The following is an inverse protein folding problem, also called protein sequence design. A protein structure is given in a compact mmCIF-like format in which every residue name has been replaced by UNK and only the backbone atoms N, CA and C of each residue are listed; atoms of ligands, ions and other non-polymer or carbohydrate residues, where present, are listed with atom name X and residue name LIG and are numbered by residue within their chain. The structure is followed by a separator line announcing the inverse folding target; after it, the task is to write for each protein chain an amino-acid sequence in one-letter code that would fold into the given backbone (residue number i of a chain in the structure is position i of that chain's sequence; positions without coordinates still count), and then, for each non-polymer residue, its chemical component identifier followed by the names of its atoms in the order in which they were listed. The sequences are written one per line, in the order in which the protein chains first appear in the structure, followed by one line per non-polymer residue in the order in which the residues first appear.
data_IF_565929006117
#
_entry.id   IF_565929006117
#
_cell.length_a   1.000
_cell.length_b   1.000
_cell.length_c   1.000
_cell.angle_alpha   90.00
_cell.angle_beta   90.00
_cell.angle_gamma   90.00
#
_symmetry.space_group_name_H-M   'P 1'
#
loop_
_entity.id
_entity.type
_entity.pdbx_description
1 polymer ?
#
# COMPACT_ATOMS: atom_id res chain seq x y z
N UNK A 1 19.51 16.34 -45.65
CA UNK A 1 19.63 15.80 -44.53
C UNK A 1 21.20 16.18 -44.10
N UNK A 2 21.46 17.61 -43.00
CA UNK A 2 22.49 18.42 -42.73
C UNK A 2 22.47 18.86 -41.70
N UNK A 3 23.63 18.29 -40.82
CA UNK A 3 23.89 18.79 -39.34
C UNK A 3 24.20 19.99 -39.73
N UNK A 4 23.52 20.94 -38.84
CA UNK A 4 24.10 21.86 -38.68
C UNK A 4 25.24 22.33 -37.30
N UNK A 5 26.05 22.13 -37.78
CA UNK A 5 27.57 22.55 -36.68
C UNK A 5 27.60 23.73 -35.62
N UNK A 6 27.17 24.26 -34.45
CA UNK A 6 27.53 25.76 -34.35
C UNK A 6 28.86 25.91 -33.41
N UNK A 7 29.54 26.31 -34.01
CA UNK A 7 31.03 27.29 -33.68
C UNK A 7 30.72 28.24 -32.37
N UNK A 8 30.62 27.75 -31.32
CA UNK A 8 30.63 28.70 -30.30
C UNK A 8 31.77 29.25 -29.91
N UNK A 9 32.10 30.77 -30.32
CA UNK A 9 33.14 31.24 -30.32
C UNK A 9 33.38 31.87 -28.82
N UNK A 10 34.06 30.87 -28.01
CA UNK A 10 34.90 31.49 -26.48
C UNK A 10 35.68 32.88 -26.63
N UNK A 11 35.36 33.98 -26.37
CA UNK A 11 36.39 35.08 -26.26
C UNK A 11 37.18 34.94 -25.25
N UNK A 12 38.11 35.01 -24.81
CA UNK A 12 39.25 34.77 -23.81
C UNK A 12 39.09 36.22 -23.08
N UNK A 13 38.79 36.64 -21.91
CA UNK A 13 38.85 37.99 -20.98
C UNK A 13 40.01 37.98 -20.18
N UNK A 14 41.15 38.95 -20.10
CA UNK A 14 42.05 38.64 -19.78
C UNK A 14 41.78 38.39 -17.88
N UNK A 15 42.51 37.41 -17.12
CA UNK A 15 42.20 37.38 -15.71
C UNK A 15 42.53 38.55 -15.00
N UNK A 16 41.63 39.62 -14.40
CA UNK A 16 41.32 40.36 -13.26
C UNK A 16 41.38 39.30 -12.50
N UNK A 17 42.30 39.06 -10.89
CA UNK A 17 41.56 38.59 -9.71
C UNK A 17 40.32 39.23 -9.58
N UNK A 18 39.26 38.25 -9.88
CA UNK A 18 37.93 38.00 -9.19
C UNK A 18 38.08 37.01 -7.45
N UNK A 19 38.14 37.43 -6.91
CA UNK A 19 37.56 36.70 -5.56
C UNK A 19 36.43 36.30 -5.70
N UNK A 20 36.62 34.61 -6.36
CA UNK A 20 35.24 33.85 -6.61
C UNK A 20 34.57 33.91 -5.27
N UNK A 21 33.54 34.68 -5.78
CA UNK A 21 32.45 34.97 -4.67
C UNK A 21 31.92 33.37 -4.33
N UNK A 22 32.15 33.01 -2.97
CA UNK A 22 31.81 31.91 -2.54
C UNK A 22 30.09 31.43 -2.67
N UNK A 23 29.37 32.25 -3.05
CA UNK A 23 27.99 32.28 -3.12
C UNK A 23 27.76 30.94 -4.06
N UNK A 24 27.98 31.21 -5.06
CA UNK A 24 27.67 30.10 -6.50
C UNK A 24 28.05 28.65 -6.14
N UNK A 25 29.02 28.09 -5.19
CA UNK A 25 29.12 26.61 -4.69
C UNK A 25 28.08 26.10 -3.55
N UNK A 26 27.80 27.63 -3.23
CA UNK A 26 26.12 27.01 -1.92
C UNK A 26 24.84 27.03 -2.97
N UNK A 27 24.87 27.50 -3.99
CA UNK A 27 23.58 27.27 -4.59
C UNK A 27 23.22 26.34 -5.17
N UNK A 28 24.21 25.22 -5.63
CA UNK A 28 24.38 23.85 -6.34
C UNK A 28 24.10 22.95 -5.55
N UNK A 29 25.04 23.19 -4.05
CA UNK A 29 24.56 22.17 -3.05
C UNK A 29 22.73 22.09 -2.82
N UNK A 30 22.81 23.68 -2.66
CA UNK A 30 21.06 23.70 -2.26
C UNK A 30 19.88 23.06 -3.19
N UNK A 31 20.34 23.21 -4.47
CA UNK A 31 19.25 23.00 -5.52
C UNK A 31 19.40 20.67 -5.13
N UNK A 32 20.90 20.16 -5.00
CA UNK A 32 20.40 19.02 -4.66
C UNK A 32 19.61 18.18 -3.64
N UNK A 33 20.28 19.19 -2.83
CA UNK A 33 19.63 19.04 -1.07
C UNK A 33 18.05 18.57 -1.36
N UNK A 34 16.72 19.42 -2.29
CA UNK A 34 15.43 19.21 -2.61
C UNK A 34 14.85 18.32 -3.13
N UNK A 35 15.80 17.37 -3.58
CA UNK A 35 15.11 15.74 -3.78
C UNK A 35 15.48 14.89 -3.17
N UNK A 36 15.28 14.88 -1.40
CA UNK A 36 15.16 14.07 -0.40
C UNK A 36 13.60 14.72 0.07
N UNK A 37 12.83 14.66 -1.06
CA UNK A 37 11.57 14.78 -0.19
C UNK A 37 11.22 13.08 0.30
N UNK A 38 11.30 12.79 1.64
CA UNK A 38 11.06 11.53 1.96
C UNK A 38 9.36 10.89 1.12
N UNK A 39 9.65 10.32 -0.04
CA UNK A 39 8.14 9.40 -0.38
C UNK A 39 7.72 9.55 0.47
N UNK A 40 6.73 9.66 1.76
CA UNK A 40 5.75 9.38 2.61
C UNK A 40 5.32 8.64 1.84
N UNK A 41 5.49 7.62 2.04
CA UNK A 41 4.66 6.25 1.61
C UNK A 41 3.07 6.20 2.07
N UNK A 42 2.51 7.81 1.83
CA UNK A 42 1.19 7.73 2.07
C UNK A 42 -0.14 6.21 2.14
N UNK A 43 0.58 5.54 1.81
CA UNK A 43 0.17 3.96 1.62
C UNK A 43 0.36 2.96 3.02
N UNK A 44 1.57 3.53 4.57
CA UNK A 44 1.05 2.86 5.53
C UNK A 44 -0.85 2.72 5.68
N UNK A 45 -1.22 1.38 5.29
CA UNK A 45 -2.65 1.59 5.83
C UNK A 45 -2.20 0.35 7.20
N UNK A 46 -3.17 0.78 8.08
CA UNK A 46 -3.75 -0.52 9.21
C UNK A 46 -2.41 -0.60 10.15
N UNK A 47 -1.82 -0.03 11.23
CA UNK A 47 -0.84 -0.07 12.00
C UNK A 47 -1.21 -1.22 12.94
N UNK A 48 -2.97 -2.13 12.51
CA UNK A 48 -3.24 -3.07 13.70
C UNK A 48 -4.00 -4.38 12.69
N UNK A 49 -4.16 -5.33 12.85
CA UNK A 49 -5.00 -6.49 12.12
C UNK A 49 -6.44 -5.82 11.71
N UNK A 50 -6.66 -5.51 13.49
CA UNK A 50 -8.04 -4.97 13.69
C UNK A 50 -8.29 -3.59 12.97
N UNK A 51 -7.63 -2.92 12.64
CA UNK A 51 -7.59 -1.69 11.88
C UNK A 51 -7.93 -2.33 10.25
N UNK A 52 -7.31 -2.78 9.87
CA UNK A 52 -6.87 -3.87 8.81
C UNK A 52 -8.61 -4.51 7.91
N UNK A 53 -8.92 -5.39 9.17
CA UNK A 53 -10.10 -6.05 9.27
C UNK A 53 -10.73 -5.14 9.14
N UNK A 54 -11.74 -4.15 9.82
CA UNK A 54 -12.28 -2.56 9.87
C UNK A 54 -12.24 -2.12 8.55
N UNK A 55 -11.48 -1.95 7.98
CA UNK A 55 -11.13 -1.53 6.36
C UNK A 55 -11.22 -2.16 5.50
N UNK A 56 -11.38 -3.37 5.71
CA UNK A 56 -11.67 -4.55 4.37
C UNK A 56 -12.96 -4.60 4.32
N UNK A 57 -13.55 -4.74 5.67
CA UNK A 57 -15.24 -5.11 5.55
C UNK A 57 -15.77 -3.48 5.03
N UNK A 58 -15.51 -2.57 5.53
CA UNK A 58 -16.23 -1.06 4.87
C UNK A 58 -15.55 -1.29 3.71
N UNK A 59 -14.57 -1.47 3.08
CA UNK A 59 -14.34 -1.60 1.15
C UNK A 59 -15.55 -2.61 0.58
N UNK A 60 -15.18 -3.68 1.22
CA UNK A 60 -15.89 -5.03 0.58
C UNK A 60 -17.66 -4.55 0.83
N UNK A 61 -18.18 -3.78 1.41
CA UNK A 61 -19.27 -2.98 1.47
C UNK A 61 -19.67 -2.58 0.68
N UNK A 62 -18.58 -1.35 0.73
CA UNK A 62 -18.73 -0.06 -0.51
C UNK A 62 -18.51 -0.80 -1.83
N UNK A 63 -18.38 -1.51 -2.15
CA UNK A 63 -17.19 -2.22 -3.73
C UNK A 63 -16.26 -1.48 -4.55
N UNK A 64 -15.72 -1.13 -3.51
CA UNK A 64 -14.55 -0.28 -3.77
C UNK A 64 -13.50 -1.87 -3.94
N UNK A 65 -13.33 -2.20 -5.44
CA UNK A 65 -12.69 -3.30 -5.58
C UNK A 65 -11.04 -2.85 -5.37
N UNK A 66 -10.66 -2.08 -5.87
CA UNK A 66 -9.41 -1.17 -5.83
C UNK A 66 -8.31 -1.32 -4.23
N UNK A 67 -9.72 -0.97 -3.12
CA UNK A 67 -9.54 -0.57 -2.24
C UNK A 67 -9.30 -2.04 -1.34
N UNK A 68 -10.19 -3.48 -1.43
CA UNK A 68 -10.07 -4.53 -1.33
C UNK A 68 -8.85 -5.23 -1.79
N UNK A 69 -8.37 -4.96 -3.04
CA UNK A 69 -6.63 -5.19 -3.47
C UNK A 69 -5.72 -5.06 -2.27
N UNK A 70 -5.84 -3.87 -2.18
CA UNK A 70 -4.84 -2.96 -1.64
C UNK A 70 -4.63 -3.55 -0.21
N UNK A 71 -5.92 -3.99 0.67
CA UNK A 71 -6.33 -4.79 1.71
C UNK A 71 -5.90 -6.08 1.79
N UNK A 72 -5.66 -6.71 1.15
CA UNK A 72 -5.45 -8.74 1.07
C UNK A 72 -4.18 -8.59 0.30
N UNK A 73 -3.28 -9.22 0.42
CA UNK A 73 -1.98 -9.83 -0.40
C UNK A 73 -3.01 -10.68 -1.33
N UNK A 74 -2.18 -10.99 -2.64
CA UNK A 74 -3.05 -12.04 -3.34
C UNK A 74 -3.20 -12.90 -3.38
N UNK A 75 -2.57 -13.52 -2.69
CA UNK A 75 -3.12 -14.76 -1.69
C UNK A 75 -4.50 -14.69 -1.10
N UNK A 76 -4.66 -13.47 -0.23
CA UNK A 76 -5.80 -13.20 0.64
C UNK A 76 -7.24 -12.97 -0.72
N UNK A 77 -7.07 -11.98 -1.79
CA UNK A 77 -7.40 -11.30 -2.63
C UNK A 77 -8.29 -13.12 -2.83
N UNK A 78 -7.33 -13.97 -3.66
CA UNK A 78 -8.16 -14.92 -3.97
C UNK A 78 -8.20 -15.98 -3.34
N UNK A 79 -7.85 -16.23 -2.06
CA UNK A 79 -9.03 -16.90 -1.33
C UNK A 79 -10.41 -16.27 -1.00
N UNK A 80 -10.68 -14.86 -1.08
CA UNK A 80 -12.21 -14.29 -0.85
C UNK A 80 -12.73 -14.74 -1.93
N UNK A 81 -12.45 -15.18 -3.38
CA UNK A 81 -12.69 -15.15 -4.33
C UNK A 81 -13.47 -16.69 -4.39
N UNK A 82 -12.80 -17.81 -3.91
CA UNK A 82 -13.19 -19.25 -3.67
C UNK A 82 -14.20 -19.30 -3.42
N UNK A 83 -14.72 -18.32 -2.00
CA UNK A 83 -16.16 -18.45 -1.91
C UNK A 83 -17.20 -18.40 -2.69
N UNK A 84 -16.85 -17.94 -3.68
CA UNK A 84 -18.27 -18.16 -5.17
C UNK A 84 -17.29 -17.72 -6.53
N UNK A 85 -16.96 -18.96 -6.62
CA UNK A 85 -16.07 -18.28 -7.51
C UNK A 85 -17.02 -17.20 -9.25
N UNK A 86 -18.37 -17.99 -9.41
CA UNK A 86 -19.12 -17.80 -10.10
C UNK A 86 -19.63 -16.22 -10.29
N UNK A 87 -20.11 -15.28 -9.09
CA UNK A 87 -19.97 -14.69 -8.47
C UNK A 87 -19.22 -13.41 -9.06
N UNK A 88 -19.91 -12.55 -9.37
CA UNK A 88 -19.45 -11.00 -9.79
C UNK A 88 -18.55 -10.43 -8.20
N UNK A 89 -17.70 -10.01 -8.29
CA UNK A 89 -16.06 -9.22 -6.91
C UNK A 89 -17.16 -8.75 -6.16
N UNK A 90 -18.11 -7.29 -7.19
CA UNK A 90 -18.61 -6.18 -6.19
C UNK A 90 -19.68 -7.40 -5.21
N UNK A 91 -20.55 -8.03 -5.94
CA UNK A 91 -21.47 -8.66 -5.21
C UNK A 91 -21.39 -9.81 -3.76
N UNK A 92 -20.00 -10.30 -3.97
CA UNK A 92 -19.44 -11.21 -3.34
C UNK A 92 -18.78 -10.69 -2.30
N UNK A 93 -18.75 -9.88 -2.50
CA UNK A 93 -17.91 -9.03 -1.30
C UNK A 93 -18.90 -8.69 -0.48
N UNK A 94 -19.73 -7.45 -0.93
CA UNK A 94 -20.42 -7.13 -0.55
C UNK A 94 -21.70 -7.74 0.52
N UNK A 95 -21.59 -9.12 -0.31
CA UNK A 95 -22.26 -10.08 0.53
C UNK A 95 -21.29 -11.05 1.85
N UNK A 96 -20.24 -11.32 1.72
CA UNK A 96 -19.51 -11.54 2.85
C UNK A 96 -19.34 -10.45 3.67
N UNK A 97 -19.02 -9.31 3.06
CA UNK A 97 -19.05 -7.94 4.20
C UNK A 97 -20.21 -7.77 5.27
N UNK A 98 -21.69 -8.42 4.80
CA UNK A 98 -22.68 -8.25 5.49
C UNK A 98 -23.24 -9.44 6.62
N UNK A 99 -22.49 -10.33 5.94
CA UNK A 99 -22.72 -11.67 6.22
C UNK A 99 -21.40 -11.70 7.67
N UNK A 100 -20.54 -11.23 7.43
CA UNK A 100 -19.19 -11.73 8.38
C UNK A 100 -19.31 -10.27 9.03
N UNK A 101 -19.66 -9.06 9.13
CA UNK A 101 -20.13 -7.68 9.64
C UNK A 101 -21.04 -8.22 11.06
N UNK A 102 -21.67 -9.20 10.83
CA UNK A 102 -22.30 -9.49 12.31
C UNK A 102 -21.75 -10.43 13.44
N UNK A 103 -20.80 -10.92 12.84
CA UNK A 103 -20.35 -11.74 14.17
C UNK A 103 -18.80 -10.66 14.65
N UNK A 104 -18.98 -11.15 16.02
CA UNK A 104 -17.84 -10.49 17.02
C UNK A 104 -16.55 -11.22 16.41
N UNK A 105 -15.39 -10.72 16.29
CA UNK A 105 -14.24 -11.57 15.77
C UNK A 105 -13.52 -11.65 17.20
N UNK A 106 -12.54 -12.95 17.18
CA UNK A 106 -11.69 -13.43 18.29
C UNK A 106 -10.19 -13.91 17.54
N UNK A 107 -9.77 -12.82 18.61
CA UNK A 107 -8.07 -13.10 18.17
C UNK A 107 -7.46 -13.57 18.97
N UNK A 108 -6.85 -14.99 18.43
CA UNK A 108 -6.24 -15.97 18.82
C UNK A 108 -4.76 -15.59 18.90
N UNK A 109 -3.98 -15.27 18.04
CA UNK A 109 -2.52 -15.10 17.58
C UNK A 109 -1.62 -13.83 17.10
N UNK A 110 -2.14 -12.84 18.13
CA UNK A 110 -1.34 -11.54 17.11
C UNK A 110 -0.07 -11.67 17.68
N UNK A 111 0.82 -11.69 16.38
CA UNK A 111 2.45 -11.59 16.75
C UNK A 111 2.39 -10.34 16.16
N UNK A 112 4.25 -10.25 15.92
CA UNK A 112 4.39 -8.85 14.91
C UNK A 112 4.39 -8.51 13.76
N UNK A 113 4.23 -10.00 13.29
CA UNK A 113 3.99 -10.06 11.62
C UNK A 113 3.11 -11.37 10.87
N UNK A 114 2.24 -11.54 11.87
CA UNK A 114 1.11 -12.32 12.02
C UNK A 114 0.03 -12.20 12.67
N UNK A 115 -1.43 -12.38 12.31
CA UNK A 115 -2.47 -12.00 13.15
C UNK A 115 -3.17 -13.12 12.76
N UNK A 116 -4.14 -14.55 13.92
CA UNK A 116 -4.71 -15.01 13.44
C UNK A 116 -6.05 -14.52 14.17
N UNK A 117 -7.59 -14.75 13.29
CA UNK A 117 -8.82 -14.51 14.41
C UNK A 117 -9.79 -15.58 13.91
N UNK A 118 -10.79 -15.90 14.65
CA UNK A 118 -11.85 -16.35 14.05
C UNK A 118 -13.01 -15.60 14.40
N UNK A 119 -14.20 -16.00 13.06
CA UNK A 119 -15.66 -15.54 13.14
C UNK A 119 -16.49 -16.21 12.85
N UNK A 120 -17.56 -16.48 13.40
CA UNK A 120 -18.88 -16.93 12.94
C UNK A 120 -19.55 -18.04 14.63
N UNK A 121 -20.16 -18.91 14.45
CA UNK A 121 -20.79 -19.01 14.97
C UNK A 121 -19.92 -20.31 15.56
N UNK A 122 -19.86 -20.82 17.20
CA UNK A 122 -18.83 -22.15 17.48
C UNK A 122 -19.04 -23.08 16.74
N UNK A 123 -20.02 -23.55 16.23
CA UNK A 123 -20.24 -25.28 15.35
C UNK A 123 -19.76 -24.77 13.52
N UNK A 124 -19.44 -23.08 13.22
CA UNK A 124 -18.71 -23.35 12.00
C UNK A 124 -18.03 -21.72 11.62
N UNK A 125 -16.73 -22.32 12.69
CA UNK A 125 -16.09 -20.86 12.74
C UNK A 125 -15.06 -20.72 11.41
N UNK A 126 -14.95 -19.24 10.99
CA UNK A 126 -14.10 -19.26 10.18
C UNK A 126 -13.12 -18.48 10.05
N UNK A 127 -12.10 -18.95 9.43
CA UNK A 127 -10.27 -18.54 9.81
C UNK A 127 -9.98 -17.49 8.78
N UNK A 128 -9.18 -16.44 9.61
CA UNK A 128 -8.67 -15.09 8.82
C UNK A 128 -7.47 -14.87 9.44
N UNK A 129 -6.46 -14.93 8.65
CA UNK A 129 -5.19 -14.97 8.50
C UNK A 129 -4.51 -13.98 7.94
N UNK A 130 -3.73 -12.76 8.54
CA UNK A 130 -3.42 -11.16 8.29
C UNK A 130 -2.00 -11.43 8.42
N UNK A 131 -0.78 -10.80 7.62
CA UNK A 131 0.34 -10.76 7.93
C UNK A 131 0.69 -9.22 7.89
N UNK A 132 1.66 -8.88 8.23
CA UNK A 132 2.72 -7.55 8.32
C UNK A 132 3.05 -7.38 6.82
N UNK A 133 2.83 -6.20 6.26
CA UNK A 133 3.65 -6.00 4.72
C UNK A 133 4.48 -4.44 5.15
N UNK A 134 5.40 -3.97 4.25
CA UNK A 134 5.71 -3.07 4.56
C UNK A 134 4.76 -1.64 3.77
N UNK A 135 3.14 -1.95 3.37
CA UNK A 135 1.86 -1.08 3.24
C UNK A 135 1.25 -1.17 4.62
N UNK A 136 2.04 -1.99 5.83
CA UNK A 136 1.09 -2.63 6.81
C UNK A 136 0.22 -3.84 6.95
N UNK A 137 -0.72 -3.81 7.86
CA UNK A 137 -1.51 -5.44 7.45
C UNK A 137 -2.10 -5.53 6.26
N UNK A 138 -2.41 -6.57 6.10
CA UNK A 138 -3.29 -6.86 4.76
C UNK A 138 -3.77 -8.82 5.30
N UNK A 139 -4.91 -8.50 5.11
CA UNK A 139 -5.80 -10.36 5.10
C UNK A 139 -4.72 -11.17 3.97
N UNK A 140 -3.94 -11.98 4.27
CA UNK A 140 -3.42 -13.33 3.50
C UNK A 140 -3.84 -14.24 3.15
N UNK A 141 -5.30 -14.47 4.12
CA UNK A 141 -5.56 -15.56 4.12
C UNK A 141 -7.03 -16.08 4.24
N UNK A 142 -8.06 -16.44 4.08
CA UNK A 142 -9.55 -16.83 4.42
C UNK A 142 -9.63 -18.28 4.29
N UNK A 143 -10.10 -19.11 5.31
CA UNK A 143 -10.88 -19.83 5.13
C UNK A 143 -12.39 -20.49 5.92
N UNK A 144 -13.23 -21.06 4.86
CA UNK A 144 -14.69 -21.48 5.44
C UNK A 144 -14.19 -22.37 6.50
N UNK A 145 -15.11 -22.38 7.62
CA UNK A 145 -15.19 -23.40 8.82
C UNK A 145 -15.66 -24.65 8.52
N UNK A 146 -15.26 -25.88 9.03
CA UNK A 146 -15.73 -26.89 8.83
C UNK A 146 -16.86 -26.93 9.71
#
# INVERSE_FOLDING_TARGET
MTLDVIFIWVEREPMAERKVSTSIAALVLLLLSMANVPTIASGACCETPQQAWASLLAAMRSGDLSEVQRLTTSRGYSSLRTADPKESPRVLFHRLSTGWGKWAVRWKDVQDQRATAMMGPELKEHGLEFVRTAVGWRLDHWSAGE
#
